data_IF_072745895837
#
_entry.id   IF_072745895837
#
_cell.length_a   1.000
_cell.length_b   1.000
_cell.length_c   1.000
_cell.angle_alpha   90.00
_cell.angle_beta   90.00
_cell.angle_gamma   90.00
#
_symmetry.space_group_name_H-M   'P 1'
#
loop_
_entity.id
_entity.type
_entity.pdbx_description
1 polymer ?
#
# COMPACT_ATOMS: atom_id res chain seq x y z
N UNK A 1 -8.06 3.23 14.02
CA UNK A 1 -8.58 1.70 13.30
C UNK A 1 -7.46 0.65 12.40
N UNK A 2 -6.34 1.09 12.04
CA UNK A 2 -5.84 0.36 11.28
C UNK A 2 -4.49 -0.36 12.56
N UNK A 3 -3.65 0.51 13.38
CA UNK A 3 -3.20 0.29 14.09
C UNK A 3 -3.73 -1.05 15.54
N UNK A 4 -5.24 -0.84 15.43
CA UNK A 4 -6.32 -1.41 16.67
C UNK A 4 -6.36 -3.22 15.84
N UNK A 5 -6.60 -2.59 14.18
CA UNK A 5 -6.49 -3.87 13.85
C UNK A 5 -5.31 -4.78 13.37
N UNK A 6 -4.54 -4.00 13.33
CA UNK A 6 -3.43 -4.34 13.30
C UNK A 6 -2.91 -5.53 14.40
N UNK A 7 -3.20 -5.01 15.62
CA UNK A 7 -3.17 -6.09 17.06
C UNK A 7 -3.86 -6.66 17.45
N UNK A 8 -5.09 -6.69 16.91
CA UNK A 8 -6.07 -7.52 17.12
C UNK A 8 -6.36 -8.51 15.78
N UNK A 9 -5.31 -8.48 15.26
CA UNK A 9 -5.37 -9.11 14.31
C UNK A 9 -6.29 -9.28 12.97
N UNK A 10 -7.01 -9.03 13.14
CA UNK A 10 -8.23 -9.22 11.74
C UNK A 10 -7.93 -8.48 10.46
N UNK A 11 -6.96 -7.10 10.52
CA UNK A 11 -6.36 -6.40 9.64
C UNK A 11 -4.73 -6.75 9.23
N UNK A 12 -4.37 -8.29 9.29
CA UNK A 12 -3.36 -9.19 9.13
C UNK A 12 -3.95 -10.53 8.56
N UNK A 13 -3.35 -10.61 6.81
CA UNK A 13 -2.88 -11.92 6.69
C UNK A 13 -1.99 -12.84 7.05
N UNK A 14 -2.55 -14.15 7.55
CA UNK A 14 -1.56 -14.99 7.91
C UNK A 14 -0.75 -15.28 6.72
N UNK A 15 0.62 -15.35 7.46
CA UNK A 15 1.86 -15.86 5.97
C UNK A 15 1.99 -16.99 5.42
N UNK A 16 0.73 -18.06 5.77
CA UNK A 16 0.66 -19.08 5.09
C UNK A 16 -0.35 -19.15 4.10
N UNK A 17 -1.46 -17.92 4.15
CA UNK A 17 -2.64 -17.47 3.50
C UNK A 17 -1.73 -16.74 2.47
N UNK A 18 -0.75 -16.22 1.86
CA UNK A 18 -0.39 -14.90 1.00
C UNK A 18 -0.28 -15.76 -0.23
N UNK A 19 0.38 -17.33 0.02
CA UNK A 19 0.75 -17.71 -0.97
C UNK A 19 -0.55 -18.29 -1.71
N UNK A 20 -1.46 -18.97 -1.53
CA UNK A 20 -2.86 -19.52 -1.90
C UNK A 20 -3.54 -17.76 -2.40
N UNK A 21 -3.32 -16.57 -1.84
CA UNK A 21 -4.11 -15.93 -2.07
C UNK A 21 -3.72 -15.06 -3.43
N UNK A 22 -2.12 -15.38 -3.45
CA UNK A 22 -1.86 -14.70 -5.01
C UNK A 22 -1.85 -15.75 -6.13
N UNK A 23 -1.94 -17.20 -5.63
CA UNK A 23 -2.21 -18.25 -6.81
C UNK A 23 -3.75 -18.34 -6.93
N UNK A 24 -4.53 -17.57 -6.10
CA UNK A 24 -5.75 -17.30 -6.51
C UNK A 24 -6.62 -16.08 -7.37
N UNK A 25 -5.25 -15.33 -7.28
CA UNK A 25 -5.48 -13.52 -7.71
C UNK A 25 -4.43 -14.07 -9.16
N UNK A 26 -4.42 -15.21 -9.91
CA UNK A 26 -3.39 -15.76 -11.52
C UNK A 26 -2.06 -15.03 -10.97
N UNK A 27 -1.30 -14.82 -9.99
CA UNK A 27 -0.22 -14.37 -9.90
C UNK A 27 0.92 -15.76 -10.23
N UNK A 28 1.88 -15.20 -11.27
CA UNK A 28 2.87 -16.41 -11.80
C UNK A 28 3.99 -16.37 -11.12
N UNK A 29 4.43 -17.18 -10.27
CA UNK A 29 5.60 -17.49 -9.65
C UNK A 29 6.87 -18.34 -10.39
N UNK A 30 7.88 -17.39 -10.89
CA UNK A 30 8.60 -18.82 -11.88
C UNK A 30 9.93 -19.22 -11.10
N UNK A 31 10.57 -18.34 -10.38
CA UNK A 31 11.94 -19.28 -9.72
C UNK A 31 11.82 -18.28 -7.99
N UNK A 32 10.72 -17.33 -7.73
CA UNK A 32 10.54 -16.79 -6.63
C UNK A 32 9.37 -17.05 -5.65
N UNK A 33 9.33 -17.36 -4.63
CA UNK A 33 7.87 -17.87 -3.46
C UNK A 33 8.12 -16.55 -2.88
N UNK A 34 6.74 -16.33 -1.96
CA UNK A 34 6.63 -15.29 -0.90
C UNK A 34 7.13 -16.23 0.59
N UNK A 35 7.45 -14.93 1.41
CA UNK A 35 8.30 -15.59 2.39
C UNK A 35 8.51 -14.69 3.38
N UNK A 36 9.51 -14.87 4.54
CA UNK A 36 9.81 -14.12 5.28
C UNK A 36 11.65 -14.44 5.73
N UNK A 37 12.14 -12.99 5.41
CA UNK A 37 14.11 -12.87 5.57
C UNK A 37 13.76 -12.57 7.29
N UNK A 38 15.21 -13.15 7.77
CA UNK A 38 15.69 -12.48 9.23
C UNK A 38 15.88 -10.70 9.04
N UNK A 39 15.61 -10.60 9.52
CA UNK A 39 15.93 -8.55 9.90
C UNK A 39 15.20 -7.94 8.87
N UNK A 40 14.43 -8.52 7.67
CA UNK A 40 13.88 -7.35 6.69
C UNK A 40 12.06 -7.84 6.45
N UNK A 41 11.89 -9.02 7.14
CA UNK A 41 10.43 -9.23 7.40
C UNK A 41 9.88 -9.77 6.04
N UNK A 42 8.64 -9.42 5.54
CA UNK A 42 7.90 -10.09 3.99
C UNK A 42 9.21 -10.08 3.13
N UNK A 43 9.33 -10.92 2.12
CA UNK A 43 10.66 -11.16 1.04
C UNK A 43 10.54 -12.09 0.13
N UNK A 44 10.63 -11.76 -1.29
CA UNK A 44 10.21 -13.09 -2.33
C UNK A 44 12.42 -13.69 -2.00
N UNK A 45 11.54 -14.91 -1.72
CA UNK A 45 12.79 -15.91 -1.97
C UNK A 45 12.55 -17.28 -3.05
N UNK A 46 13.90 -16.92 -3.77
CA UNK A 46 14.31 -18.44 -3.97
C UNK A 46 15.08 -19.57 -3.26
N UNK A 47 14.86 -20.80 -3.88
CA UNK A 47 15.51 -21.93 -3.84
C UNK A 47 16.16 -22.51 -4.61
N UNK A 48 16.76 -21.82 -5.55
CA UNK A 48 17.55 -22.72 -6.87
C UNK A 48 18.12 -20.99 -6.84
N UNK A 49 19.94 -21.02 -7.30
CA UNK A 49 20.43 -20.37 -8.04
C UNK A 49 20.16 -20.00 -9.35
N UNK A 50 20.04 -17.96 -8.68
CA UNK A 50 19.75 -17.49 -9.81
C UNK A 50 21.05 -16.66 -10.79
N UNK A 51 21.20 -17.15 -12.08
CA UNK A 51 22.43 -16.16 -12.49
C UNK A 51 21.99 -14.98 -13.01
N UNK A 52 22.18 -14.03 -12.94
CA UNK A 52 22.55 -12.42 -13.85
C UNK A 52 22.55 -13.37 -15.50
N UNK A 53 21.62 -13.02 -16.33
CA UNK A 53 21.86 -13.06 -17.78
C UNK A 53 22.46 -12.48 -18.50
N UNK A 54 23.22 -12.29 -18.97
CA UNK A 54 24.33 -11.46 -19.90
C UNK A 54 23.15 -10.77 -20.89
N UNK A 55 21.97 -10.32 -21.36
CA UNK A 55 21.30 -9.03 -22.06
C UNK A 55 19.43 -9.68 -22.09
N UNK A 56 19.60 -11.32 -21.58
CA UNK A 56 17.95 -11.58 -22.11
C UNK A 56 17.40 -11.40 -20.14
N UNK A 57 16.82 -10.93 -19.60
CA UNK A 57 16.42 -10.84 -18.29
C UNK A 57 15.70 -12.09 -17.83
N UNK A 58 15.15 -12.48 -17.01
CA UNK A 58 14.23 -13.74 -16.89
C UNK A 58 13.14 -13.12 -15.71
N UNK A 59 12.08 -13.37 -16.27
CA UNK A 59 10.95 -12.90 -15.75
C UNK A 59 11.00 -13.93 -14.23
N UNK A 60 10.98 -12.80 -13.28
CA UNK A 60 10.84 -13.53 -11.82
C UNK A 60 9.49 -13.93 -11.31
N UNK A 61 8.67 -13.18 -12.04
CA UNK A 61 6.82 -13.27 -11.19
C UNK A 61 6.28 -12.23 -12.53
N UNK A 62 4.96 -13.03 -12.64
CA UNK A 62 3.87 -11.41 -13.51
C UNK A 62 2.74 -11.72 -12.50
N UNK A 63 2.18 -10.74 -12.85
CA UNK A 63 1.21 -9.73 -11.61
C UNK A 63 0.13 -9.21 -12.81
N UNK A 64 -0.83 -10.17 -12.57
CA UNK A 64 -1.77 -9.49 -13.08
C UNK A 64 -2.56 -8.46 -13.53
N UNK A 65 -2.50 -7.53 -14.38
CA UNK A 65 -3.03 -5.85 -14.55
C UNK A 65 -3.74 -5.72 -13.72
N UNK A 66 -5.50 -6.46 -13.40
CA UNK A 66 -5.89 -6.29 -12.67
C UNK A 66 -5.38 -5.90 -10.87
N UNK A 67 -4.37 -6.79 -10.86
CA UNK A 67 -3.90 -6.47 -9.33
C UNK A 67 -2.83 -5.33 -9.01
N UNK A 68 -2.78 -4.59 -10.58
CA UNK A 68 -1.92 -3.30 -9.88
C UNK A 68 -2.64 -2.44 -9.29
N UNK A 69 -2.20 -2.04 -8.73
CA UNK A 69 -3.07 -1.05 -7.32
C UNK A 69 -2.29 1.07 -8.40
N UNK A 70 -3.16 1.08 -9.12
CA UNK A 70 -2.81 2.39 -10.30
C UNK A 70 -4.20 3.38 -10.21
N UNK A 71 -3.76 4.59 -10.72
CA UNK A 71 -5.08 5.52 -10.40
C UNK A 71 -5.86 4.94 -11.32
N UNK A 72 -5.63 4.37 -12.27
CA UNK A 72 -6.83 3.75 -13.27
C UNK A 72 -7.50 2.97 -12.87
N UNK A 73 -6.70 1.89 -11.63
CA UNK A 73 -7.43 0.52 -11.16
C UNK A 73 -8.41 1.36 -10.21
N UNK A 74 -7.86 2.62 -9.11
CA UNK A 74 -8.53 2.79 -8.36
C UNK A 74 -10.20 3.74 -9.06
N UNK A 75 -9.58 4.34 -10.20
CA UNK A 75 -10.93 4.83 -10.90
C UNK A 75 -12.30 3.80 -11.25
N UNK A 76 -11.63 2.69 -11.91
CA UNK A 76 -12.53 1.31 -11.86
C UNK A 76 -13.21 1.07 -10.73
N UNK A 77 -12.34 0.95 -9.72
CA UNK A 77 -13.27 0.30 -8.41
C UNK A 77 -14.25 1.44 -8.65
N UNK A 78 -13.73 2.49 -8.45
CA UNK A 78 -15.31 3.29 -7.73
C UNK A 78 -16.14 3.61 -8.95
N UNK A 79 -16.33 2.92 -10.23
CA UNK A 79 -17.47 2.64 -10.45
C UNK A 79 -18.32 1.64 -10.27
N UNK A 80 -17.89 0.45 -9.02
CA UNK A 80 -18.42 -0.32 -8.77
C UNK A 80 -18.51 -0.28 -7.21
N UNK A 81 -18.16 0.23 -6.27
CA UNK A 81 -17.65 0.65 -5.17
C UNK A 81 -18.58 2.28 -4.97
N UNK A 82 -20.05 2.42 -4.49
CA UNK A 82 -20.54 3.71 -4.64
C UNK A 82 -19.83 4.55 -3.09
N UNK A 83 -19.74 3.94 -2.21
CA UNK A 83 -18.89 4.42 -0.91
C UNK A 83 -17.70 5.25 -1.45
N UNK A 84 -17.12 3.89 -1.89
CA UNK A 84 -15.70 4.60 -2.29
C UNK A 84 -15.77 5.77 -3.29
N UNK A 85 -16.50 5.88 -4.43
CA UNK A 85 -16.74 6.90 -5.38
C UNK A 85 -16.67 8.27 -4.39
N UNK A 86 -17.99 8.17 -3.65
CA UNK A 86 -18.41 9.40 -3.11
C UNK A 86 -17.09 10.15 -2.29
N UNK A 87 -16.47 8.95 -1.52
CA UNK A 87 -15.18 10.02 -0.84
C UNK A 87 -13.73 10.13 -2.21
N UNK A 88 -13.89 9.59 -2.99
CA UNK A 88 -12.82 9.93 -4.17
C UNK A 88 -13.68 11.36 -4.55
N UNK A 89 -14.67 11.52 -4.99
CA UNK A 89 -15.44 12.80 -5.86
C UNK A 89 -15.39 14.04 -4.59
N UNK A 90 -15.65 13.73 -3.60
CA UNK A 90 -15.30 15.23 -2.32
C UNK A 90 -13.81 15.32 -2.38
N UNK A 91 -12.74 14.48 -2.80
CA UNK A 91 -11.48 14.76 -2.51
C UNK A 91 -11.10 15.85 -3.83
N UNK A 92 -11.84 16.25 -4.66
CA UNK A 92 -11.69 16.98 -5.90
C UNK A 92 -10.37 16.30 -6.55
N UNK A 93 -9.50 17.67 -6.88
CA UNK A 93 -8.24 17.40 -7.52
C UNK A 93 -7.42 16.40 -6.76
N UNK A 94 -7.32 16.22 -5.63
CA UNK A 94 -6.27 15.61 -4.59
C UNK A 94 -6.57 14.09 -5.19
N UNK A 95 -7.71 13.93 -5.46
CA UNK A 95 -8.60 12.12 -5.67
C UNK A 95 -8.37 12.01 -7.07
N UNK A 96 -8.05 12.94 -7.89
CA UNK A 96 -7.31 12.59 -8.82
C UNK A 96 -5.83 11.96 -9.87
N UNK A 97 -5.26 12.42 -8.24
CA UNK A 97 -3.50 12.02 -8.29
C UNK A 97 -3.48 10.94 -7.88
N UNK A 98 -2.58 9.88 -8.72
CA UNK A 98 -2.56 8.57 -8.28
C UNK A 98 -2.17 8.53 -6.66
N UNK A 99 -1.28 9.04 -5.66
CA UNK A 99 -1.08 9.16 -4.81
C UNK A 99 -2.54 9.63 -3.70
N UNK A 100 -3.15 10.48 -4.12
CA UNK A 100 -4.58 11.04 -3.59
C UNK A 100 -6.01 10.09 -3.62
N UNK A 101 -5.36 9.50 -4.95
CA UNK A 101 -6.46 8.25 -5.03
C UNK A 101 -6.20 6.74 -4.53
N UNK A 102 -5.00 6.55 -4.61
CA UNK A 102 -4.40 5.37 -3.41
C UNK A 102 -4.74 5.40 -2.47
N UNK A 103 -4.19 6.14 -1.55
CA UNK A 103 -4.28 6.53 0.24
C UNK A 103 -5.88 6.63 0.61
N UNK A 104 -6.53 7.13 -0.12
CA UNK A 104 -7.78 6.57 0.63
C UNK A 104 -8.57 5.43 0.44
N UNK A 105 -7.96 4.86 -0.82
CA UNK A 105 -8.27 3.59 -1.06
C UNK A 105 -7.85 2.51 -0.14
N UNK A 106 -6.52 2.66 0.28
CA UNK A 106 -6.25 1.74 1.06
C UNK A 106 -6.78 2.18 2.45
N UNK A 107 -7.14 3.08 2.79
CA UNK A 107 -8.19 3.38 4.09
C UNK A 107 -9.63 3.14 3.68
N UNK A 108 -10.33 3.18 3.00
CA UNK A 108 -11.38 2.40 3.04
C UNK A 108 -11.21 0.99 2.99
N UNK A 109 -9.96 0.47 2.26
CA UNK A 109 -9.96 -1.07 2.34
C UNK A 109 -9.42 -1.64 3.72
N UNK A 110 -8.81 -0.96 4.29
CA UNK A 110 -8.79 -1.23 5.67
C UNK A 110 -9.74 -1.23 6.50
N UNK A 111 -10.81 -0.61 6.54
CA UNK A 111 -12.68 -0.13 7.10
C UNK A 111 -12.87 -1.29 6.52
N UNK A 112 -12.97 -1.81 5.32
CA UNK A 112 -13.88 -3.05 5.10
C UNK A 112 -13.26 -4.42 5.66
N UNK A 113 -12.02 -4.38 6.34
CA UNK A 113 -11.59 -5.63 7.30
C UNK A 113 -12.09 -5.67 7.96
N UNK A 114 -12.66 -3.64 9.05
CA UNK A 114 -12.92 -4.38 10.52
C UNK A 114 -14.39 -4.80 10.66
N UNK A 115 -14.30 -5.57 11.41
CA UNK A 115 -15.29 -6.61 11.88
C UNK A 115 -16.42 -5.53 13.07
N UNK A 116 -15.59 -4.37 13.72
CA UNK A 116 -16.51 -3.29 14.82
C UNK A 116 -17.16 -2.20 13.77
N UNK A 117 -17.17 -2.60 12.53
CA UNK A 117 -18.03 -1.16 12.21
C UNK A 117 -19.86 -1.49 12.26
N UNK A 118 -20.54 -0.09 12.78
CA UNK A 118 -21.67 -0.30 12.85
C UNK A 118 -22.21 -0.84 11.13
N UNK A 119 -21.74 -0.53 10.61
CA UNK A 119 -22.38 -1.18 9.46
C UNK A 119 -21.02 -1.41 8.38
N UNK A 120 -21.44 -2.10 7.46
CA UNK A 120 -20.51 -2.84 6.01
C UNK A 120 -20.40 -1.65 5.69
N UNK A 121 -19.32 -0.78 5.40
CA UNK A 121 -19.17 0.15 4.01
C UNK A 121 -17.97 -0.02 3.10
N UNK A 122 -18.42 -0.09 2.11
CA UNK A 122 -17.55 -0.69 0.38
C UNK A 122 -17.40 -1.96 0.22
N UNK A 123 -16.49 -2.65 -0.15
CA UNK A 123 -16.83 -3.83 -0.96
C UNK A 123 -15.54 -4.65 -1.08
N UNK A 124 -15.93 -5.85 -0.59
CA UNK A 124 -14.22 -6.46 -0.55
C UNK A 124 -13.90 -7.27 -1.85
N UNK A 125 -12.54 -6.56 -1.80
CA UNK A 125 -11.64 -7.26 -2.86
C UNK A 125 -10.68 -7.55 -2.81
N UNK A 126 -9.41 -8.09 -3.62
CA UNK A 126 -8.43 -8.42 -3.67
C UNK A 126 -7.43 -8.02 -3.24
N UNK A 127 -7.91 -6.36 -3.07
CA UNK A 127 -6.92 -5.16 -2.54
C UNK A 127 -7.28 -5.52 -1.11
N UNK A 128 -8.59 -5.91 -0.97
CA UNK A 128 -8.93 -5.98 0.82
C UNK A 128 -7.99 -6.78 1.93
N UNK A 129 -7.65 -7.93 0.81
CA UNK A 129 -6.69 -8.77 1.39
C UNK A 129 -4.94 -8.69 1.37
N UNK A 130 -4.61 -7.58 0.01
CA UNK A 130 -3.32 -6.57 -0.06
C UNK A 130 -3.11 -5.77 1.17
N UNK A 131 -4.26 -5.58 1.54
CA UNK A 131 -4.51 -4.42 2.26
C UNK A 131 -3.81 -4.69 3.91
N UNK A 132 -4.34 -5.97 3.93
CA UNK A 132 -4.63 -7.40 5.41
C UNK A 132 -3.00 -7.30 5.14
N UNK A 133 -2.16 -7.79 3.66
CA UNK A 133 -1.10 -8.37 4.23
C UNK A 133 0.02 -7.16 4.29
N UNK A 134 -0.13 -5.93 4.03
CA UNK A 134 0.44 -4.32 3.84
C UNK A 134 1.17 -4.50 5.66
N UNK A 135 2.66 -4.24 6.22
CA UNK A 135 3.08 -4.13 7.22
C UNK A 135 2.72 -2.81 7.67
N UNK A 136 2.92 -2.63 8.94
CA UNK A 136 2.69 -1.37 9.47
C UNK A 136 4.48 -0.89 9.74
N UNK A 137 4.37 -0.31 8.72
CA UNK A 137 6.04 0.71 8.39
C UNK A 137 6.19 1.56 9.52
N UNK A 138 7.48 1.67 10.30
CA UNK A 138 7.67 2.45 11.55
C UNK A 138 8.40 3.40 10.63
N UNK A 139 8.06 4.07 9.63
CA UNK A 139 9.11 5.55 9.46
C UNK A 139 9.28 6.35 10.44
N UNK A 140 10.08 7.37 10.16
CA UNK A 140 10.58 8.13 11.03
C UNK A 140 8.98 9.34 11.23
N UNK A 141 8.09 9.30 10.48
CA UNK A 141 6.67 9.78 10.80
C UNK A 141 6.49 9.19 12.02
N UNK A 142 6.42 8.16 12.62
CA UNK A 142 5.94 7.53 13.48
C UNK A 142 6.81 7.42 15.32
N UNK A 143 8.08 7.95 14.48
CA UNK A 143 9.29 7.74 16.03
C UNK A 143 8.66 8.71 17.39
N UNK A 144 8.83 8.70 18.49
CA UNK A 144 8.91 9.24 19.58
C UNK A 144 9.52 10.92 19.07
N UNK A 145 8.97 11.98 20.43
CA UNK A 145 9.31 12.82 20.49
C UNK A 145 11.20 12.68 20.73
N UNK A 146 11.33 11.48 21.51
CA UNK A 146 12.80 11.06 22.01
C UNK A 146 13.60 10.86 21.05
N UNK A 147 13.42 9.99 20.08
CA UNK A 147 13.61 9.72 18.95
C UNK A 147 14.31 10.92 17.88
N UNK A 148 13.04 11.74 17.58
CA UNK A 148 12.93 12.62 16.98
C UNK A 148 14.21 13.48 17.33
N UNK A 149 14.50 13.44 18.81
CA UNK A 149 15.31 14.76 19.26
C UNK A 149 16.72 14.24 18.54
N UNK A 150 16.80 13.14 18.44
CA UNK A 150 18.11 12.64 17.89
C UNK A 150 18.67 13.07 16.18
N UNK A 151 17.45 13.78 16.00
CA UNK A 151 17.60 14.41 14.86
C UNK A 151 18.13 15.82 14.53
N UNK A 152 18.13 16.06 15.94
CA UNK A 152 18.88 17.82 16.25
C UNK A 152 19.67 18.17 15.46
N UNK A 153 20.01 19.05 14.71
CA UNK A 153 21.15 19.84 13.76
C UNK A 153 21.30 18.70 12.56
N UNK A 154 20.56 18.03 12.43
CA UNK A 154 20.39 17.42 11.01
C UNK A 154 19.69 17.93 10.17
N UNK A 155 19.84 18.20 8.67
CA UNK A 155 18.97 18.26 7.52
C UNK A 155 17.60 17.50 7.70
N UNK A 156 17.50 16.44 8.08
CA UNK A 156 16.65 15.71 8.50
C UNK A 156 15.12 16.20 9.38
N UNK A 157 15.93 16.94 10.47
CA UNK A 157 14.78 17.52 11.25
C UNK A 157 13.76 17.96 10.79
N UNK A 158 14.20 19.27 10.07
CA UNK A 158 13.23 20.04 9.46
C UNK A 158 12.44 19.42 8.38
N UNK A 159 13.01 18.31 7.87
CA UNK A 159 11.91 18.09 6.71
C UNK A 159 11.02 16.72 7.21
N UNK A 160 11.45 15.67 8.40
CA UNK A 160 10.13 15.46 8.66
C UNK A 160 8.92 16.29 9.44
N UNK A 161 9.26 17.09 10.49
CA UNK A 161 8.75 18.18 10.81
C UNK A 161 7.42 18.79 9.84
N UNK A 162 8.26 19.09 8.87
CA UNK A 162 7.57 19.64 7.18
C UNK A 162 6.32 18.68 6.85
N UNK A 163 7.02 17.20 6.74
CA UNK A 163 6.23 16.17 6.57
C UNK A 163 5.04 15.92 7.32
N UNK A 164 5.26 15.72 8.85
CA UNK A 164 4.52 15.66 9.78
C UNK A 164 3.24 17.09 9.59
N UNK A 165 3.25 18.35 9.26
CA UNK A 165 2.67 19.17 8.89
C UNK A 165 1.67 19.07 7.44
N UNK A 166 2.44 18.46 6.47
CA UNK A 166 1.66 18.30 5.57
C UNK A 166 0.54 17.50 5.62
N UNK A 167 1.15 16.32 6.02
CA UNK A 167 0.06 14.87 6.70
C UNK A 167 -1.48 14.83 7.39
N UNK A 168 -0.50 16.18 8.48
CA UNK A 168 -1.76 16.71 9.07
C UNK A 168 -2.77 17.76 8.36
N UNK A 169 -2.49 18.27 7.41
CA UNK A 169 -3.23 18.86 6.54
C UNK A 169 -4.58 18.34 5.69
N UNK A 170 -3.59 17.32 4.84
CA UNK A 170 -4.18 16.25 4.12
C UNK A 170 -4.76 15.78 4.94
N UNK A 171 -4.48 15.10 6.58
CA UNK A 171 -5.75 14.62 7.18
C UNK A 171 -6.98 15.18 7.86
N UNK A 172 -6.73 16.90 7.69
CA UNK A 172 -8.27 17.53 8.30
C UNK A 172 -9.00 17.75 7.05
N UNK A 173 -8.45 17.80 5.58
CA UNK A 173 -9.19 17.86 4.62
C UNK A 173 -9.58 16.76 3.85
N UNK A 174 -9.11 16.07 4.46
CA UNK A 174 -10.02 13.99 3.96
C UNK A 174 -10.97 14.24 4.90
N UNK A 175 -11.09 14.69 6.04
CA UNK A 175 -12.27 14.38 7.07
C UNK A 175 -12.97 15.91 6.32
N UNK A 176 -12.93 16.77 6.56
CA UNK A 176 -13.67 18.15 5.87
C UNK A 176 -14.04 17.78 4.68
N UNK A 177 -13.60 17.19 3.72
CA UNK A 177 -14.69 16.68 2.10
C UNK A 177 -15.37 15.78 2.68
N UNK A 178 -14.83 14.65 2.76
CA UNK A 178 -15.55 13.75 3.31
C UNK A 178 -16.51 13.31 4.20
N UNK A 179 -17.05 14.44 5.22
CA UNK A 179 -17.62 14.28 6.09
C UNK A 179 -19.19 13.95 5.48
N UNK A 180 -19.72 14.59 4.87
CA UNK A 180 -21.51 14.65 3.96
C UNK A 180 -21.12 12.62 3.31
N UNK A 181 -20.36 11.85 2.97
CA UNK A 181 -20.27 10.32 2.74
C UNK A 181 -20.56 9.66 3.80
N UNK A 182 -21.15 8.86 3.37
CA UNK A 182 -21.74 7.27 4.06
C UNK A 182 -20.68 6.97 4.87
N UNK A 183 -19.60 6.54 4.16
CA UNK A 183 -18.11 5.82 4.67
C UNK A 183 -17.65 6.90 5.94
N UNK A 184 -17.35 7.69 5.81
CA UNK A 184 -17.51 8.88 6.40
C UNK A 184 -17.31 8.77 7.89
N UNK A 185 -19.43 8.84 7.97
CA UNK A 185 -20.05 8.89 9.02
C UNK A 185 -20.09 7.36 9.52
N UNK A 186 -19.98 6.17 9.13
CA UNK A 186 -19.42 5.05 9.34
C UNK A 186 -17.93 4.88 10.61
N UNK A 187 -17.11 5.18 9.92
CA UNK A 187 -15.77 5.17 10.61
C UNK A 187 -15.34 6.71 11.29
N UNK A 188 -16.10 7.45 11.18
CA UNK A 188 -15.32 8.60 12.06
C UNK A 188 -14.67 8.38 13.32
N UNK A 189 -15.49 7.70 14.41
CA UNK A 189 -14.98 7.54 15.44
C UNK A 189 -13.70 6.81 15.64
N UNK A 190 -13.67 5.87 14.62
CA UNK A 190 -12.27 4.89 14.94
C UNK A 190 -11.69 5.58 13.77
N UNK A 191 -11.67 6.55 13.07
CA UNK A 191 -10.40 6.95 12.21
C UNK A 191 -9.80 8.22 12.78
N UNK A 192 -8.49 8.34 12.88
CA UNK A 192 -7.48 8.92 13.26
C UNK A 192 -6.37 9.02 12.79
N UNK A 193 -5.46 10.17 12.71
CA UNK A 193 -4.29 10.65 12.07
C UNK A 193 -3.35 9.48 11.89
N UNK A 194 -3.19 8.95 13.08
CA UNK A 194 -2.40 7.51 12.74
C UNK A 194 -2.85 6.66 11.79
N UNK A 195 -4.02 6.87 11.56
CA UNK A 195 -4.60 5.95 10.40
C UNK A 195 -4.21 6.31 9.10
N UNK A 196 -3.82 7.65 8.82
CA UNK A 196 -3.45 8.16 7.33
C UNK A 196 -1.81 8.31 7.67
N UNK A 197 -1.25 8.87 8.33
CA UNK A 197 0.29 8.29 8.74
C UNK A 197 0.54 6.94 8.27
N UNK A 198 -0.54 5.80 8.51
CA UNK A 198 0.00 4.26 8.11
C UNK A 198 -0.28 4.10 6.85
N UNK A 199 -1.10 4.66 5.89
CA UNK A 199 -1.72 4.55 4.92
C UNK A 199 -0.52 5.18 3.96
N UNK A 200 0.08 6.67 4.01
CA UNK A 200 0.85 7.24 3.56
C UNK A 200 2.48 6.33 3.99
N UNK A 201 2.57 5.82 4.62
CA UNK A 201 3.83 4.59 5.14
C UNK A 201 3.96 3.48 4.09
N UNK A 202 2.32 3.10 4.40
CA UNK A 202 2.56 2.09 3.04
C UNK A 202 2.44 1.52 2.11
N UNK A 203 2.60 2.98 1.53
CA UNK A 203 2.30 3.75 0.11
C UNK A 203 3.85 4.18 0.00
N UNK A 204 4.83 4.45 0.79
CA UNK A 204 5.80 5.60 0.14
C UNK A 204 6.90 4.38 0.45
N UNK A 205 6.23 3.15 1.76
CA UNK A 205 7.52 1.96 1.79
C UNK A 205 7.48 1.24 0.08
N UNK A 206 6.40 1.26 -0.68
CA UNK A 206 5.88 0.57 -1.57
C UNK A 206 5.76 0.52 -3.09
N UNK A 207 5.20 1.78 -2.99
CA UNK A 207 4.88 2.58 -4.46
C UNK A 207 5.92 2.49 -5.35
N UNK A 208 6.00 1.77 -6.65
CA UNK A 208 7.10 2.22 -7.29
C UNK A 208 6.50 3.65 -8.62
N UNK A 209 7.44 3.93 -9.72
CA UNK A 209 7.23 4.33 -10.87
C UNK A 209 7.43 3.26 -12.08
N UNK A 210 5.96 2.76 -12.14
CA UNK A 210 6.22 1.59 -12.85
C UNK A 210 5.84 2.16 -14.57
N UNK A 211 7.04 1.51 -15.72
CA UNK A 211 6.87 1.80 -16.68
C UNK A 211 5.64 1.68 -17.70
N UNK A 212 5.48 2.42 -18.23
CA UNK A 212 4.04 2.42 -19.33
C UNK A 212 2.96 2.31 -18.16
N UNK A 213 2.91 2.38 -16.64
CA UNK A 213 1.65 2.42 -15.78
C UNK A 213 1.62 4.06 -14.66
N UNK A 214 2.95 4.38 -14.33
CA UNK A 214 2.82 5.74 -13.98
C UNK A 214 3.57 4.97 -12.20
N UNK A 215 3.19 5.76 -11.09
CA UNK A 215 3.30 5.49 -9.66
C UNK A 215 1.82 4.44 -9.46
N UNK A 216 1.86 3.09 -9.19
CA UNK A 216 1.55 2.54 -8.60
C UNK A 216 2.16 0.90 -7.17
N UNK A 217 0.98 0.74 -6.76
CA UNK A 217 1.46 -0.57 -5.90
C UNK A 217 1.57 -1.80 -6.44
N UNK A 218 2.44 -2.59 -6.36
CA UNK A 218 1.87 -4.05 -7.06
C UNK A 218 2.33 -5.09 -6.35
N UNK A 219 1.22 -5.93 -5.95
CA UNK A 219 1.63 -6.54 -4.98
C UNK A 219 2.18 -8.09 -5.23
N UNK A 220 3.21 -8.86 -4.23
CA UNK A 220 4.19 -9.65 -3.93
C UNK A 220 5.52 -8.89 -4.87
N UNK A 221 5.05 -7.90 -6.10
CA UNK A 221 6.58 -7.63 -6.63
C UNK A 221 7.25 -6.19 -5.26
N UNK A 222 5.91 -5.40 -4.93
CA UNK A 222 6.56 -5.23 -3.22
C UNK A 222 7.09 -5.93 -1.77
N UNK A 223 7.26 -7.30 -2.28
CA UNK A 223 7.98 -8.21 -1.32
C UNK A 223 9.53 -7.84 -1.61
N UNK A 224 9.75 -7.86 -2.78
CA UNK A 224 11.71 -7.33 -2.50
C UNK A 224 12.43 -6.23 -2.15
N UNK A 225 12.80 -7.17 -1.23
CA UNK A 225 13.73 -5.89 -0.36
C UNK A 225 14.79 -5.48 -0.89
N UNK A 226 15.36 -4.32 -0.74
CA UNK A 226 16.52 -3.54 -1.23
C UNK A 226 18.00 -4.18 -0.60
N UNK A 227 18.77 -4.44 -1.39
CA UNK A 227 20.00 -4.84 -1.31
C UNK A 227 21.11 -3.96 -1.54
N UNK A 228 21.90 -3.47 -0.85
CA UNK A 228 22.65 -2.39 -1.01
C UNK A 228 23.95 -2.48 -2.14
N UNK A 229 24.22 -2.17 -3.14
CA UNK A 229 24.85 -2.49 -4.19
C UNK A 229 24.91 -1.34 -5.34
N UNK A 230 26.08 -1.04 -6.15
CA UNK A 230 26.28 0.33 -7.09
C UNK A 230 25.28 -0.04 -8.65
N UNK A 231 24.52 -1.39 -9.12
CA UNK A 231 23.63 -1.20 -9.90
C UNK A 231 22.27 -1.72 -9.71
N UNK A 232 21.66 -0.79 -10.80
CA UNK A 232 20.27 -1.17 -10.56
C UNK A 232 19.83 -3.09 -11.31
N UNK A 233 19.42 -3.70 -10.70
CA UNK A 233 19.41 -4.96 -11.42
C UNK A 233 17.87 -5.04 -11.46
N UNK A 234 17.33 -5.11 -11.00
CA UNK A 234 15.49 -5.14 -11.33
C UNK A 234 14.89 -4.34 -12.69
N UNK A 235 14.32 -5.19 -13.35
CA UNK A 235 13.53 -4.71 -14.68
C UNK A 235 12.28 -5.05 -14.09
N UNK A 236 11.53 -3.69 -14.84
CA UNK A 236 10.09 -4.10 -14.55
C UNK A 236 9.38 -3.46 -15.96
N UNK A 237 8.29 -4.61 -16.49
CA UNK A 237 8.18 -4.74 -17.78
C UNK A 237 6.86 -4.72 -17.97
N UNK A 238 5.74 -4.03 -18.71
CA UNK A 238 4.26 -4.01 -19.21
C UNK A 238 4.36 -4.78 -20.00
N UNK A 239 3.99 -6.35 -20.15
CA UNK A 239 3.53 -6.51 -20.90
C UNK A 239 2.15 -6.18 -22.04
N UNK A 240 1.90 -7.22 -23.37
CA UNK A 240 1.28 -6.89 -24.11
C UNK A 240 -0.30 -6.99 -23.97
N UNK A 241 -0.23 -7.76 -22.21
CA UNK A 241 -1.80 -7.83 -21.96
C UNK A 241 -1.96 -6.72 -20.82
N UNK A 242 -0.97 -6.41 -20.81
CA UNK A 242 -0.84 -5.13 -19.59
C UNK A 242 -0.02 -5.46 -18.18
N UNK A 243 0.13 -7.12 -17.77
CA UNK A 243 0.44 -7.59 -16.71
C UNK A 243 1.13 -6.74 -16.16
N UNK A 244 2.14 -6.98 -14.65
CA UNK A 244 3.74 -6.26 -14.53
C UNK A 244 4.49 -7.47 -14.07
#
# INVERSE_FOLDING_TARGET
>A
MISEGKAAGWLQLPPEAFLPWAQMNDIAFSCVTPGVSTGKGGALLTSNDLVGDDGNPRALMTVPSALILSLERVLEYSKVDKNFREVLESLGEFGRTSRGAILPFLLVQASVSSPDLPERVGIHSPFTEYVRSLPSELLPTFWSASELHLLIGTTLAPAITSKLRSLRREYDNLREATEPTHWFQTVQDTLTFDDWLQVDAMYRSRALDFPGIGHCMVPCIDLANHAAGEATTAIYEKDVEGNA
#
